data_IF_607776403506
#
_entry.id   IF_607776403506
#
_cell.length_a   1.000
_cell.length_b   1.000
_cell.length_c   1.000
_cell.angle_alpha   90.00
_cell.angle_beta   90.00
_cell.angle_gamma   90.00
#
_symmetry.space_group_name_H-M   'P 1'
#
loop_
_entity.id
_entity.type
_entity.pdbx_description
1 polymer ?
#
# COMPACT_ATOMS: atom_id res chain seq x y z
N UNK A 1 3.82 -3.36 -28.60
CA UNK A 1 3.66 -2.96 -27.05
C UNK A 1 2.11 -2.11 -26.86
N UNK A 2 1.95 -1.10 -27.70
CA UNK A 2 1.30 -0.58 -27.84
C UNK A 2 -0.25 -0.79 -27.41
N UNK A 3 -0.63 -2.13 -27.56
CA UNK A 3 -2.04 -2.80 -27.97
C UNK A 3 -1.92 -2.91 -26.30
N UNK A 4 -1.67 -3.10 -25.60
CA UNK A 4 -1.57 -4.09 -24.14
C UNK A 4 -0.97 -2.62 -23.19
N UNK A 5 -1.11 -2.01 -23.56
CA UNK A 5 -0.45 -0.45 -22.85
C UNK A 5 0.69 -0.53 -22.10
N UNK A 6 0.62 0.74 -20.49
CA UNK A 6 2.19 0.11 -19.61
C UNK A 6 1.80 -1.01 -18.84
N UNK A 7 2.70 -1.71 -18.28
CA UNK A 7 2.65 -2.73 -17.55
C UNK A 7 2.73 -2.37 -16.38
N UNK A 8 1.50 -3.02 -15.54
CA UNK A 8 1.51 -2.61 -14.31
C UNK A 8 2.52 -4.09 -13.20
N UNK A 9 2.71 -3.40 -12.14
CA UNK A 9 3.82 -4.14 -10.95
C UNK A 9 1.99 -4.62 -9.86
N UNK A 10 2.03 -6.33 -9.82
CA UNK A 10 0.60 -6.97 -9.40
C UNK A 10 1.51 -6.74 -7.61
N UNK A 11 1.29 -5.88 -6.92
CA UNK A 11 1.47 -5.69 -5.24
C UNK A 11 0.32 -6.26 -4.66
N UNK A 12 0.64 -7.22 -3.29
CA UNK A 12 0.04 -7.71 -2.79
C UNK A 12 -0.07 -7.14 -1.23
N UNK A 13 -1.58 -7.06 -0.66
CA UNK A 13 -1.13 -6.58 0.89
C UNK A 13 -2.90 -6.85 1.26
N UNK A 14 -2.78 -7.26 2.52
CA UNK A 14 -3.88 -7.40 3.72
C UNK A 14 -4.41 -6.27 4.55
N UNK A 15 -3.87 -5.03 4.22
CA UNK A 15 -4.38 -3.91 4.80
C UNK A 15 -4.33 -2.84 3.64
N UNK A 16 -5.73 -3.08 2.65
CA UNK A 16 -5.81 -2.31 1.82
C UNK A 16 -5.47 -0.31 2.40
N UNK A 17 -5.95 -0.18 3.32
CA UNK A 17 -5.86 1.42 4.07
C UNK A 17 -4.41 2.17 4.23
N UNK A 18 -3.45 0.69 3.91
CA UNK A 18 -2.25 1.63 3.79
C UNK A 18 -1.46 2.24 2.50
N UNK A 19 -2.09 1.60 1.41
CA UNK A 19 -2.01 1.90 0.10
C UNK A 19 -1.84 3.12 -0.25
N UNK A 20 -2.76 4.08 0.36
CA UNK A 20 -2.70 5.60 -0.07
C UNK A 20 -0.95 6.47 0.54
N UNK A 21 -0.27 4.80 1.54
CA UNK A 21 0.85 6.05 2.44
C UNK A 21 1.67 4.68 1.44
N UNK A 22 1.80 4.19 0.29
CA UNK A 22 2.76 3.82 -0.58
C UNK A 22 3.70 4.68 -1.28
N UNK A 23 5.03 4.66 -1.09
CA UNK A 23 6.17 5.47 -1.54
C UNK A 23 7.00 4.45 -2.56
N UNK A 24 7.11 2.97 -2.02
CA UNK A 24 7.82 2.46 -3.10
C UNK A 24 7.02 0.51 -3.30
N UNK A 25 7.88 0.28 -4.29
CA UNK A 25 7.84 -1.27 -4.45
C UNK A 25 8.67 -2.21 -3.93
N UNK A 26 8.71 -3.75 -3.70
CA UNK A 26 9.88 -3.92 -3.16
C UNK A 26 9.79 -5.39 -3.95
N UNK A 27 11.15 -5.79 -4.68
CA UNK A 27 11.44 -7.31 -4.92
C UNK A 27 12.33 -7.83 -4.47
N UNK A 28 12.36 -9.13 -4.28
CA UNK A 28 13.42 -9.93 -4.26
C UNK A 28 14.62 -10.21 -5.22
N UNK A 29 15.93 -9.05 -5.21
CA UNK A 29 16.81 -9.45 -6.16
C UNK A 29 16.81 -10.96 -6.92
N UNK A 30 17.06 -12.31 -6.14
CA UNK A 30 17.49 -13.10 -6.87
C UNK A 30 15.91 -14.14 -7.22
N UNK A 31 15.07 -13.63 -7.62
CA UNK A 31 13.44 -14.09 -7.97
C UNK A 31 13.25 -13.68 -9.25
N UNK A 32 13.23 -14.95 -9.66
CA UNK A 32 12.54 -14.93 -11.04
C UNK A 32 11.06 -14.14 -11.23
N UNK A 33 10.88 -12.93 -12.54
CA UNK A 33 9.76 -12.31 -12.88
C UNK A 33 9.42 -12.74 -13.76
N UNK A 34 7.70 -12.54 -14.18
CA UNK A 34 7.32 -12.43 -15.85
C UNK A 34 6.33 -11.10 -16.00
N UNK A 35 6.80 -11.04 -16.82
CA UNK A 35 5.42 -10.22 -17.75
C UNK A 35 4.54 -11.00 -18.54
N UNK A 36 3.45 -10.86 -18.07
CA UNK A 36 1.87 -11.83 -18.13
C UNK A 36 1.35 -10.91 -18.95
N UNK A 37 0.90 -11.03 -20.64
CA UNK A 37 -0.63 -10.35 -21.13
C UNK A 37 -1.69 -11.39 -20.63
N UNK A 38 -2.88 -10.27 -20.17
CA UNK A 38 -3.88 -10.76 -20.19
C UNK A 38 -4.95 -9.87 -19.91
N UNK A 39 -6.42 -10.39 -19.20
CA UNK A 39 -7.53 -9.17 -19.44
C UNK A 39 -7.69 -9.29 -18.06
N UNK A 40 -8.28 -8.18 -17.58
CA UNK A 40 -8.26 -7.52 -16.51
C UNK A 40 -9.85 -8.37 -15.82
N UNK A 41 -10.29 -8.98 -15.01
CA UNK A 41 -11.07 -9.84 -14.45
C UNK A 41 -12.99 -9.11 -14.07
N UNK A 42 -12.60 -7.72 -13.92
CA UNK A 42 -13.57 -6.76 -13.27
C UNK A 42 -14.20 -5.87 -14.64
N UNK A 43 -13.14 -5.53 -15.78
CA UNK A 43 -13.59 -4.27 -16.61
C UNK A 43 -13.32 -4.95 -17.94
N UNK A 44 -12.63 -6.33 -18.54
CA UNK A 44 -12.31 -6.79 -19.29
C UNK A 44 -11.07 -6.32 -20.26
N UNK A 45 -10.64 -5.31 -19.70
CA UNK A 45 -9.56 -4.44 -20.27
C UNK A 45 -8.03 -5.31 -20.43
N UNK A 46 -7.52 -5.29 -21.67
CA UNK A 46 -6.30 -5.56 -21.72
C UNK A 46 -5.28 -5.00 -20.43
N UNK A 47 -4.26 -5.51 -20.07
CA UNK A 47 -3.24 -5.57 -19.26
C UNK A 47 -2.18 -6.48 -19.45
N UNK A 48 -1.21 -5.95 -19.26
CA UNK A 48 0.26 -6.22 -19.03
C UNK A 48 0.34 -6.27 -17.74
N UNK A 49 1.21 -7.49 -16.64
CA UNK A 49 1.27 -7.70 -15.31
C UNK A 49 2.40 -8.43 -15.08
N UNK A 50 3.16 -7.67 -14.06
CA UNK A 50 4.34 -8.33 -13.47
C UNK A 50 4.26 -8.84 -12.24
N UNK A 51 5.16 -10.34 -12.52
CA UNK A 51 4.66 -10.72 -11.17
C UNK A 51 5.78 -11.88 -10.82
N UNK A 52 6.05 -12.17 -9.86
CA UNK A 52 7.48 -13.83 -9.56
C UNK A 52 6.60 -14.73 -10.15
N UNK A 53 7.83 -15.39 -11.23
CA UNK A 53 7.45 -16.92 -12.31
C UNK A 53 6.57 -17.70 -10.82
N UNK A 54 7.30 -17.96 -9.82
CA UNK A 54 6.99 -19.41 -9.19
C UNK A 54 5.55 -18.89 -8.52
N UNK A 55 4.70 -17.76 -8.22
CA UNK A 55 3.63 -17.43 -8.27
C UNK A 55 2.27 -17.57 -9.43
N UNK A 56 3.15 -17.91 -10.67
CA UNK A 56 2.23 -17.63 -11.74
C UNK A 56 1.07 -18.12 -11.90
N UNK A 57 0.86 -19.40 -11.60
CA UNK A 57 -0.35 -20.40 -11.69
C UNK A 57 -0.80 -20.34 -10.08
N UNK A 58 -0.70 -19.49 -9.51
CA UNK A 58 -1.01 -19.29 -8.30
C UNK A 58 -2.55 -18.02 -8.64
N UNK A 59 -1.95 -17.46 -9.35
CA UNK A 59 -2.59 -16.23 -9.92
C UNK A 59 -3.26 -16.50 -11.04
N UNK A 60 -2.86 -17.51 -11.94
CA UNK A 60 -3.06 -17.90 -13.54
C UNK A 60 -3.91 -19.28 -13.74
N UNK A 61 -4.98 -19.57 -13.91
CA UNK A 61 -5.53 -21.11 -14.31
C UNK A 61 -4.84 -21.51 -15.49
N UNK A 62 -3.67 -22.33 -15.01
CA UNK A 62 -2.58 -23.16 -16.00
C UNK A 62 -4.24 -23.69 -17.30
N UNK A 63 -5.14 -23.96 -17.18
CA UNK A 63 -6.22 -24.29 -18.13
C UNK A 63 -6.02 -23.40 -19.32
N UNK A 64 -5.97 -22.49 -18.89
CA UNK A 64 -6.10 -21.21 -19.59
C UNK A 64 -4.75 -20.69 -20.41
N UNK A 65 -3.44 -21.30 -20.33
CA UNK A 65 -2.75 -20.80 -20.85
C UNK A 65 -2.07 -20.91 -22.52
N UNK A 66 -2.72 -22.19 -23.01
CA UNK A 66 -3.28 -22.75 -23.95
C UNK A 66 -4.51 -21.84 -24.81
N UNK A 67 -5.07 -20.91 -24.20
CA UNK A 67 -6.26 -20.06 -24.79
C UNK A 67 -5.38 -19.20 -25.56
N UNK A 68 -6.11 -18.59 -26.88
CA UNK A 68 -5.09 -17.43 -27.79
C UNK A 68 -6.05 -16.50 -26.92
N UNK A 69 -5.24 -15.00 -26.65
CA UNK A 69 -6.07 -13.84 -25.70
C UNK A 69 -7.07 -13.62 -26.91
N UNK A 70 -6.84 -13.16 -28.49
CA UNK A 70 -8.04 -12.93 -29.07
C UNK A 70 -8.98 -13.81 -28.76
N UNK A 71 -9.39 -14.86 -28.43
CA UNK A 71 -10.64 -16.01 -27.92
C UNK A 71 -11.56 -15.53 -26.66
N UNK A 72 -10.69 -14.34 -26.17
CA UNK A 72 -11.29 -14.15 -24.61
C UNK A 72 -12.47 -13.35 -25.11
N UNK A 73 -13.59 -13.14 -24.40
CA UNK A 73 -14.82 -12.47 -24.48
C UNK A 73 -14.89 -12.06 -22.91
N UNK A 74 -15.87 -10.92 -22.52
CA UNK A 74 -15.88 -10.55 -21.40
C UNK A 74 -17.09 -11.18 -20.64
N UNK A 75 -16.55 -11.98 -19.67
CA UNK A 75 -17.42 -13.14 -18.41
C UNK A 75 -16.81 -14.57 -18.55
N UNK A 76 -16.35 -14.78 -19.35
CA UNK A 76 -15.33 -15.81 -19.52
C UNK A 76 -15.23 -16.01 -17.99
N UNK A 77 -14.84 -17.68 -17.75
CA UNK A 77 -14.43 -17.74 -16.45
C UNK A 77 -12.86 -18.47 -16.64
N UNK A 78 -12.65 -18.46 -17.81
CA UNK A 78 -10.81 -18.53 -17.74
C UNK A 78 -10.49 -17.78 -18.50
N UNK A 79 -10.12 -16.97 -18.27
CA UNK A 79 -9.25 -15.40 -18.67
C UNK A 79 -7.89 -16.12 -19.27
N UNK A 80 -7.47 -16.12 -20.47
CA UNK A 80 -6.27 -16.49 -21.53
C UNK A 80 -5.33 -15.14 -20.98
N UNK A 81 -3.94 -15.78 -20.94
CA UNK A 81 -2.66 -15.18 -20.41
C UNK A 81 -1.67 -15.82 -20.99
N UNK A 82 -0.49 -14.84 -21.63
CA UNK A 82 0.61 -15.47 -22.41
C UNK A 82 1.76 -14.21 -21.58
N UNK A 83 3.11 -15.27 -21.24
CA UNK A 83 3.77 -14.34 -21.03
C UNK A 83 5.15 -14.47 -22.25
N UNK A 84 4.75 -13.05 -21.45
CA UNK A 84 5.80 -11.86 -22.72
C UNK A 84 6.97 -11.72 -22.40
N UNK A 85 7.77 -11.69 -21.03
CA UNK A 85 9.24 -11.28 -21.22
C UNK A 85 9.58 -12.01 -19.19
N UNK A 86 10.72 -12.08 -19.72
CA UNK A 86 11.06 -12.60 -18.11
C UNK A 86 12.40 -11.80 -17.39
N UNK A 87 12.35 -11.30 -16.24
CA UNK A 87 13.40 -10.47 -15.63
C UNK A 87 13.89 -11.42 -14.30
N UNK A 88 15.22 -10.90 -13.93
CA UNK A 88 15.37 -11.05 -12.59
C UNK A 88 15.09 -9.78 -11.80
N UNK A 89 14.83 -10.10 -10.89
CA UNK A 89 14.43 -9.06 -9.62
C UNK A 89 15.21 -7.88 -9.78
N UNK A 90 16.63 -7.67 -9.94
CA UNK A 90 17.78 -6.88 -9.78
C UNK A 90 17.33 -5.89 -11.54
N UNK A 91 16.84 -6.67 -12.22
CA UNK A 91 16.15 -5.71 -13.58
C UNK A 91 15.45 -4.67 -13.31
N UNK A 92 14.32 -5.20 -12.38
CA UNK A 92 12.67 -4.32 -11.96
C UNK A 92 13.76 -2.89 -10.99
N UNK A 93 14.96 -3.26 -10.34
CA UNK A 93 15.39 -2.44 -9.22
C UNK A 93 15.59 -1.53 -9.70
N UNK A 94 15.23 -0.33 -9.49
CA UNK A 94 15.18 1.43 -9.79
C UNK A 94 14.15 1.67 -11.22
N UNK A 95 12.88 0.77 -11.18
CA UNK A 95 12.39 1.25 -12.61
C UNK A 95 11.48 2.08 -11.39
N UNK A 96 10.93 2.83 -12.24
CA UNK A 96 9.34 4.39 -11.80
C UNK A 96 8.28 3.37 -11.93
N UNK A 97 6.94 3.91 -11.09
CA UNK A 97 6.10 3.71 -11.17
C UNK A 97 5.04 4.62 -10.82
N UNK A 98 3.52 5.07 -10.95
CA UNK A 98 2.89 5.67 -11.28
C UNK A 98 2.33 5.89 -9.55
N UNK A 99 2.34 6.67 -8.90
CA UNK A 99 1.34 6.58 -7.36
C UNK A 99 -0.04 5.75 -7.89
N UNK A 100 -0.57 4.88 -7.04
CA UNK A 100 -1.93 4.06 -7.26
C UNK A 100 -2.72 4.88 -6.64
N UNK A 101 -2.35 5.48 -5.63
CA UNK A 101 -3.42 6.57 -5.47
C UNK A 101 -2.94 7.77 -4.60
N UNK A 102 -2.85 9.08 -5.62
CA UNK A 102 -2.12 10.02 -5.48
C UNK A 102 -3.37 10.82 -4.85
N UNK A 103 -3.42 10.61 -3.32
CA UNK A 103 -4.14 11.70 -2.44
C UNK A 103 -3.35 12.92 -1.76
N UNK A 104 -2.09 12.15 -1.85
CA UNK A 104 -0.87 12.97 -0.93
C UNK A 104 -0.06 12.66 -1.98
N UNK A 105 0.77 14.08 -2.24
CA UNK A 105 2.59 13.86 -2.26
C UNK A 105 2.93 13.87 -0.99
N UNK A 106 4.12 13.00 -0.95
CA UNK A 106 4.93 12.73 -0.34
C UNK A 106 6.12 13.57 0.29
N UNK A 107 5.82 14.29 1.57
CA UNK A 107 7.08 15.35 1.82
C UNK A 107 8.62 15.07 2.60
N UNK A 108 9.27 15.93 2.70
CA UNK A 108 10.33 15.57 3.44
C UNK A 108 10.72 17.10 4.44
N UNK A 109 11.24 16.57 5.62
CA UNK A 109 11.53 18.22 6.31
C UNK A 109 12.83 18.73 6.16
N UNK A 110 13.17 20.48 5.38
CA UNK A 110 13.96 20.83 4.95
C UNK A 110 14.88 21.15 6.36
N UNK A 111 16.33 21.29 6.02
CA UNK A 111 17.69 21.59 6.97
C UNK A 111 16.68 23.26 7.64
N UNK A 112 16.24 24.23 7.15
CA UNK A 112 15.85 25.16 7.65
C UNK A 112 14.04 25.00 8.88
N UNK A 113 13.80 23.74 8.59
CA UNK A 113 12.59 23.83 9.40
C UNK A 113 11.18 23.58 8.64
N UNK A 114 11.41 24.09 7.43
CA UNK A 114 10.60 24.19 6.49
C UNK A 114 10.20 22.73 5.38
N UNK A 115 9.48 22.30 4.86
CA UNK A 115 9.12 21.22 4.53
C UNK A 115 9.41 21.64 2.63
N UNK A 116 9.83 20.17 1.62
CA UNK A 116 9.67 20.44 0.43
C UNK A 116 8.49 18.85 0.07
N UNK A 117 8.44 19.10 -1.12
CA UNK A 117 7.81 17.86 -1.89
C UNK A 117 9.31 16.66 -2.10
N UNK A 118 8.90 15.15 -1.96
CA UNK A 118 9.75 14.48 -2.06
C UNK A 118 9.40 13.30 -3.42
N UNK A 119 8.20 13.44 -4.19
CA UNK A 119 7.73 12.50 -4.75
C UNK A 119 9.35 12.02 -5.91
N UNK A 120 10.37 12.85 -6.40
CA UNK A 120 11.15 12.64 -6.89
C UNK A 120 11.92 11.49 -7.04
N UNK A 121 11.88 11.26 -5.15
CA UNK A 121 12.66 9.90 -4.83
C UNK A 121 11.83 8.78 -4.46
N UNK A 122 9.79 8.97 -4.80
CA UNK A 122 9.44 7.94 -4.32
C UNK A 122 9.01 7.06 -5.73
N UNK A 123 7.72 6.29 -5.50
CA UNK A 123 7.59 5.17 -6.45
C UNK A 123 8.77 4.40 -7.54
N UNK A 124 9.81 4.11 -6.53
CA UNK A 124 10.14 3.38 -7.41
C UNK A 124 10.48 1.66 -7.07
N UNK A 125 10.75 1.09 -7.48
CA UNK A 125 11.18 -0.62 -7.35
C UNK A 125 12.42 -0.51 -6.70
N UNK A 126 12.63 -1.07 -5.45
CA UNK A 126 13.35 -1.62 -4.37
C UNK A 126 13.97 -2.72 -4.23
N UNK A 127 15.27 -3.04 -3.98
CA UNK A 127 15.21 -4.36 -3.58
C UNK A 127 15.57 -4.96 -1.79
N UNK A 128 14.39 -6.06 -1.73
CA UNK A 128 14.15 -6.63 -0.22
C UNK A 128 14.83 -8.04 -0.07
N UNK A 129 15.60 -8.39 0.65
CA UNK A 129 15.99 -9.74 0.82
C UNK A 129 14.73 -10.51 1.41
N UNK A 130 14.37 -10.00 2.41
CA UNK A 130 12.75 -10.66 3.06
C UNK A 130 11.35 -11.06 2.12
N UNK A 131 11.52 -10.70 0.60
CA UNK A 131 10.74 -10.55 -0.23
C UNK A 131 10.59 -12.55 -0.38
N UNK A 132 9.78 -12.81 -0.58
CA UNK A 132 9.48 -14.35 -0.74
C UNK A 132 8.74 -15.19 -1.68
N UNK A 133 7.98 -16.18 -2.15
CA UNK A 133 7.27 -16.41 -3.22
C UNK A 133 6.73 -17.57 -2.47
N UNK A 134 6.42 -17.50 -1.41
CA UNK A 134 5.49 -18.74 -0.67
C UNK A 134 4.10 -18.43 -0.54
N UNK A 135 3.86 -16.74 -0.48
CA UNK A 135 2.20 -15.82 -0.76
C UNK A 135 2.35 -15.05 -2.04
N UNK A 136 1.41 -14.49 -1.55
CA UNK A 136 0.95 -12.81 -2.47
C UNK A 136 1.63 -13.10 -4.10
N UNK A 137 2.20 -12.10 -4.10
CA UNK A 137 2.80 -11.97 -6.05
C UNK A 137 4.09 -11.47 -6.23
N UNK A 138 4.76 -11.88 -5.03
CA UNK A 138 6.86 -11.39 -5.06
C UNK A 138 7.12 -10.18 -5.16
N UNK A 139 5.87 -9.44 -5.03
CA UNK A 139 6.24 -7.65 -4.97
C UNK A 139 5.62 -7.35 -3.81
N UNK A 140 6.07 -6.39 -3.15
CA UNK A 140 6.08 -5.88 -1.69
C UNK A 140 5.17 -4.82 -1.75
N UNK A 141 4.26 -4.14 -1.41
CA UNK A 141 4.31 -2.49 -1.28
C UNK A 141 4.35 -1.95 -0.06
N UNK A 142 5.35 -1.02 -0.02
CA UNK A 142 5.76 -0.66 0.89
C UNK A 142 5.16 0.91 1.29
N UNK A 143 5.07 0.97 2.87
CA UNK A 143 4.57 1.94 3.13
C UNK A 143 5.21 2.60 4.75
N UNK A 144 6.26 3.01 4.81
CA UNK A 144 6.83 3.10 5.59
C UNK A 144 6.79 3.74 7.02
N UNK A 145 5.59 4.51 6.66
CA UNK A 145 4.77 4.87 7.87
C UNK A 145 3.82 3.87 9.05
N UNK A 146 3.39 2.77 8.41
CA UNK A 146 3.00 2.03 9.08
C UNK A 146 3.36 0.21 8.57
N UNK A 147 4.80 0.50 8.68
CA UNK A 147 5.31 -1.13 9.09
C UNK A 147 6.99 -0.45 9.33
N UNK A 148 7.40 -1.46 10.45
CA UNK A 148 8.66 -1.50 10.76
C UNK A 148 9.64 -1.97 9.67
N UNK A 149 9.83 -2.96 9.20
CA UNK A 149 10.64 -3.59 8.13
C UNK A 149 10.12 -2.51 6.92
N UNK A 150 9.24 -1.69 6.35
CA UNK A 150 8.77 -0.80 5.10
C UNK A 150 9.87 -0.11 5.58
N UNK A 151 9.60 0.64 6.76
CA UNK A 151 10.83 1.53 7.32
C UNK A 151 11.86 1.65 7.07
N UNK A 152 12.41 0.40 7.33
CA UNK A 152 13.68 -0.23 7.31
C UNK A 152 14.25 0.11 6.28
N UNK A 153 13.94 -1.04 4.90
CA UNK A 153 14.02 -1.13 4.40
C UNK A 153 14.06 0.72 2.86
N UNK A 154 12.84 1.12 2.76
CA UNK A 154 12.90 2.12 2.34
C UNK A 154 13.69 3.30 2.69
N UNK A 155 14.16 3.50 4.40
CA UNK A 155 15.24 4.08 4.68
C UNK A 155 16.79 3.81 3.98
N UNK A 156 17.18 2.73 3.72
CA UNK A 156 18.53 1.79 3.17
C UNK A 156 18.32 2.19 1.61
N UNK A 157 17.41 2.24 1.28
CA UNK A 157 17.44 2.85 -0.32
C UNK A 157 16.60 4.29 -0.52
N UNK A 158 17.09 4.86 0.93
CA UNK A 158 16.70 6.44 0.02
C UNK A 158 15.40 6.92 -0.37
N UNK A 159 14.21 6.50 -0.31
CA UNK A 159 13.02 6.41 -0.14
C UNK A 159 12.21 7.21 0.37
N UNK A 160 11.66 8.16 0.73
CA UNK A 160 10.68 8.97 1.81
C UNK A 160 9.81 8.16 2.45
N UNK A 161 9.49 8.55 3.60
CA UNK A 161 7.86 8.31 3.66
C UNK A 161 6.96 9.31 3.85
N UNK A 162 5.52 8.78 3.82
CA UNK A 162 4.51 9.55 3.12
C UNK A 162 3.97 10.65 4.10
N UNK A 163 4.74 11.62 4.60
CA UNK A 163 4.03 12.39 5.39
C UNK A 163 3.14 13.27 5.46
N UNK A 164 2.08 14.00 6.13
CA UNK A 164 1.54 14.98 6.05
C UNK A 164 1.99 15.99 7.11
N UNK A 165 1.76 17.40 6.83
CA UNK A 165 1.86 18.62 8.07
C UNK A 165 1.30 19.01 8.56
N UNK A 166 0.73 19.13 9.76
CA UNK A 166 -0.38 19.44 10.62
C UNK A 166 0.06 21.56 10.46
N UNK A 167 -0.65 21.74 11.39
CA UNK A 167 -0.97 23.37 11.47
C UNK A 167 0.03 24.11 12.39
N UNK A 168 0.72 22.86 13.22
CA UNK A 168 1.52 23.53 14.21
C UNK A 168 3.31 23.24 13.44
N UNK A 169 2.98 23.14 11.97
CA UNK A 169 4.59 22.65 10.75
C UNK A 169 4.75 21.41 11.03
N UNK A 170 4.42 19.95 12.24
CA UNK A 170 5.06 18.81 12.28
C UNK A 170 4.51 18.15 11.20
N UNK A 171 5.40 17.39 11.20
CA UNK A 171 5.29 15.85 9.91
C UNK A 171 4.35 15.03 10.86
N UNK A 172 3.36 14.39 10.24
CA UNK A 172 2.33 12.64 10.82
C UNK A 172 2.14 12.16 9.53
N UNK A 173 2.12 10.64 10.09
CA UNK A 173 1.50 9.84 9.01
C UNK A 173 0.17 10.78 8.61
N UNK A 174 -0.56 9.55 7.67
CA UNK A 174 -1.77 10.25 7.16
C UNK A 174 -2.80 9.85 8.12
N UNK A 175 -2.69 9.39 9.12
CA UNK A 175 -4.03 8.78 9.62
C UNK A 175 -2.98 9.38 11.53
N UNK A 176 -4.34 10.10 12.44
CA UNK A 176 -3.97 10.48 13.80
C UNK A 176 -3.38 9.22 14.97
N UNK A 177 -3.35 9.83 15.95
CA UNK A 177 -3.11 8.48 17.21
C UNK A 177 -4.19 7.85 17.49
N UNK A 178 -5.62 7.92 17.01
CA UNK A 178 -6.70 7.82 17.15
C UNK A 178 -6.47 6.52 15.59
N UNK A 179 -5.97 6.40 14.70
CA UNK A 179 -6.40 5.95 13.51
C UNK A 179 -7.07 6.21 12.41
N UNK A 180 -7.14 7.44 12.57
CA UNK A 180 -8.44 8.21 11.45
C UNK A 180 -7.36 9.28 11.37
N UNK A 181 -8.13 9.07 9.67
CA UNK A 181 -7.56 10.23 8.48
C UNK A 181 -7.48 11.46 9.04
N UNK A 182 -6.43 12.37 8.61
CA UNK A 182 -6.08 14.02 9.24
C UNK A 182 -7.73 14.57 8.29
N UNK A 183 -8.26 15.51 9.15
CA UNK A 183 -9.41 16.34 8.10
C UNK A 183 -8.28 17.26 7.67
N UNK A 184 -8.74 17.60 6.56
CA UNK A 184 -7.97 18.93 5.81
C UNK A 184 -7.87 19.92 7.09
N UNK A 185 -8.49 20.41 7.61
CA UNK A 185 -8.82 21.71 8.53
C UNK A 185 -7.84 21.75 9.21
N UNK A 186 -7.08 20.17 9.56
CA UNK A 186 -6.05 20.12 10.51
C UNK A 186 -4.78 20.00 9.82
N UNK A 187 -4.56 20.15 9.12
CA UNK A 187 -3.43 20.20 8.02
C UNK A 187 -2.96 21.96 7.80
N UNK A 188 -1.61 22.00 7.19
CA UNK A 188 -1.08 22.95 6.64
C UNK A 188 -1.83 23.59 5.48
N UNK A 189 -1.75 24.86 5.51
CA UNK A 189 -3.07 25.46 4.63
C UNK A 189 -1.60 25.49 2.66
N UNK A 190 -0.65 25.75 3.00
CA UNK A 190 0.14 25.78 2.06
C UNK A 190 0.53 24.30 1.67
N UNK A 191 0.84 23.42 2.67
CA UNK A 191 0.74 21.72 2.53
C UNK A 191 -0.45 21.42 1.93
N UNK A 192 -1.79 21.49 1.90
CA UNK A 192 -3.35 21.26 1.19
C UNK A 192 -2.96 21.93 0.28
N UNK A 193 -2.37 23.23 -0.56
CA UNK A 193 -2.85 23.19 -1.74
C UNK A 193 -1.83 22.84 -2.69
N UNK A 194 -0.70 22.66 -2.34
CA UNK A 194 0.36 22.24 -3.01
C UNK A 194 0.51 20.73 -3.07
N UNK A 195 0.63 19.95 -2.23
CA UNK A 195 0.60 18.19 -2.11
C UNK A 195 -0.84 17.25 -2.13
N UNK A 196 -2.24 17.65 -1.76
CA UNK A 196 -2.96 17.48 -1.20
C UNK A 196 -3.93 17.13 -2.73
N UNK A 197 -4.98 16.10 -3.47
CA UNK A 197 -5.40 16.22 -4.00
C UNK A 197 -7.01 16.17 -3.32
N UNK A 198 -7.50 17.46 -3.33
CA UNK A 198 -8.38 17.69 -2.28
C UNK A 198 -9.64 17.03 -2.60
N UNK A 199 -10.12 17.20 -3.67
CA UNK A 199 -11.14 16.30 -4.29
C UNK A 199 -11.49 14.73 -3.74
N UNK A 200 -10.25 14.38 -4.17
CA UNK A 200 -10.42 12.80 -3.81
C UNK A 200 -9.61 12.13 -2.59
N UNK A 201 -8.86 13.32 -1.90
CA UNK A 201 -8.79 13.20 -0.18
C UNK A 201 -10.30 13.52 0.20
N UNK A 202 -10.92 14.53 0.15
CA UNK A 202 -12.23 14.83 0.58
C UNK A 202 -13.11 13.58 1.18
N UNK A 203 -13.11 12.71 0.55
CA UNK A 203 -13.98 11.39 0.93
C UNK A 203 -13.59 10.28 1.68
N UNK A 204 -11.92 10.79 1.94
CA UNK A 204 -11.41 9.59 3.07
C UNK A 204 -11.03 10.25 4.20
N UNK A 205 -10.73 11.47 4.28
CA UNK A 205 -11.06 12.73 5.63
C UNK A 205 -12.03 12.33 6.36
N UNK A 206 -11.29 12.11 7.87
CA UNK A 206 -12.01 11.63 8.84
C UNK A 206 -12.51 10.55 9.12
N UNK A 207 -12.20 9.68 7.84
CA UNK A 207 -12.68 7.77 8.13
C UNK A 207 -11.64 7.23 8.73
N UNK A 208 -11.76 6.46 9.78
CA UNK A 208 -11.53 5.48 10.74
C UNK A 208 -10.79 4.35 9.77
N UNK A 209 -9.51 3.84 10.15
CA UNK A 209 -8.76 2.77 9.26
C UNK A 209 -9.29 1.50 9.32
N UNK A 210 -9.79 1.29 10.98
CA UNK A 210 -10.39 0.05 10.88
C UNK A 210 -11.72 0.38 12.21
N UNK A 211 -13.10 -0.19 11.66
CA UNK A 211 -13.89 0.02 13.02
C UNK A 211 -13.94 -0.22 14.16
N UNK A 212 -12.86 -1.17 14.58
CA UNK A 212 -12.75 -0.98 16.02
C UNK A 212 -11.87 0.13 16.50
N UNK A 213 -11.84 1.74 16.15
CA UNK A 213 -11.28 2.25 16.47
C UNK A 213 -12.39 3.83 16.42
N UNK A 214 -13.42 2.98 15.75
CA UNK A 214 -14.87 4.18 15.37
C UNK A 214 -15.70 3.85 16.74
N UNK A 215 -15.61 5.57 17.39
CA UNK A 215 -16.46 5.81 18.59
C UNK A 215 -18.10 4.91 18.42
N UNK A 216 -18.78 4.81 17.01
CA UNK A 216 -19.93 4.73 16.72
C UNK A 216 -20.26 2.98 17.24
N UNK A 217 -18.92 2.24 16.90
CA UNK A 217 -18.85 0.97 17.47
C UNK A 217 -19.26 0.61 18.90
N UNK A 218 -19.10 1.84 19.64
CA UNK A 218 -18.63 1.84 21.47
C UNK A 218 -20.71 2.52 21.84
N UNK A 219 -20.95 0.91 22.28
CA UNK A 219 -22.45 1.95 23.15
C UNK A 219 -22.49 1.54 24.36
N UNK A 220 -22.70 2.58 25.76
CA UNK A 220 -22.35 2.58 26.81
C UNK A 220 -20.91 1.86 27.13
N UNK A 221 -20.02 2.66 26.34
CA UNK A 221 -18.50 2.16 26.86
C UNK A 221 -18.45 1.03 26.61
N UNK A 222 -19.18 0.11 25.94
CA UNK A 222 -18.68 -1.03 25.18
C UNK A 222 -18.82 -1.45 23.91
N UNK A 223 -17.53 -2.12 23.31
CA UNK A 223 -17.62 -2.31 21.81
C UNK A 223 -18.29 -3.15 21.64
N UNK A 224 -19.06 -2.59 20.38
CA UNK A 224 -20.33 -3.67 19.52
C UNK A 224 -19.20 -4.12 18.51
N UNK A 225 -19.11 -5.38 18.79
CA UNK A 225 -18.23 -6.07 17.86
C UNK A 225 -19.02 -6.53 16.67
N UNK A 226 -20.01 -6.74 16.73
CA UNK A 226 -21.23 -7.50 16.05
C UNK A 226 -21.27 -6.33 14.98
N UNK A 227 -21.92 -5.39 15.31
CA UNK A 227 -22.44 -3.85 14.59
C UNK A 227 -20.86 -3.92 13.50
N UNK A 228 -19.65 -3.43 14.12
CA UNK A 228 -18.24 -3.25 13.94
C UNK A 228 -17.92 -4.14 12.40
N UNK A 229 -18.09 -5.68 12.53
CA UNK A 229 -18.00 -6.55 11.90
C UNK A 229 -18.91 -6.50 10.51
N UNK A 230 -20.40 -6.22 10.81
CA UNK A 230 -21.26 -6.13 9.83
C UNK A 230 -21.09 -4.55 8.75
N UNK A 231 -20.50 -3.73 9.25
CA UNK A 231 -20.01 -2.50 9.10
C UNK A 231 -19.33 -2.53 7.75
N UNK A 232 -19.35 -1.91 6.18
CA UNK A 232 -18.31 -2.01 5.61
C UNK A 232 -17.08 -1.55 6.19
N UNK A 233 -16.04 -1.66 5.84
CA UNK A 233 -14.38 -1.15 6.23
C UNK A 233 -14.04 -0.39 5.62
N UNK A 234 -12.95 0.40 5.85
CA UNK A 234 -12.01 1.52 5.02
C UNK A 234 -11.61 0.38 3.91
N UNK A 235 -11.00 -0.56 4.23
CA UNK A 235 -10.25 -1.70 3.29
C UNK A 235 -11.04 -2.07 2.42
N UNK A 236 -12.46 -2.59 2.74
CA UNK A 236 -13.35 -3.27 1.41
C UNK A 236 -13.74 -1.76 0.67
N UNK A 237 -14.39 -0.43 1.08
CA UNK A 237 -13.96 0.60 0.59
C UNK A 237 -12.96 0.63 -0.59
N UNK A 238 -11.51 0.67 -0.07
CA UNK A 238 -10.37 0.78 -0.73
C UNK A 238 -10.24 -0.18 -2.00
N UNK A 239 -10.55 -1.07 -1.76
CA UNK A 239 -11.03 -2.32 -2.73
C UNK A 239 -11.98 -1.96 -4.08
N UNK A 240 -13.06 -1.58 -3.81
CA UNK A 240 -13.75 -1.18 -4.27
C UNK A 240 -13.47 -0.12 -5.33
N UNK A 241 -12.86 0.63 -4.67
CA UNK A 241 -12.86 2.10 -5.68
C UNK A 241 -11.85 1.73 -6.64
N UNK A 242 -10.80 0.54 -5.81
CA UNK A 242 -9.41 0.16 -7.01
C UNK A 242 -10.43 -0.68 -7.83
N UNK A 243 -11.19 -1.70 -7.50
CA UNK A 243 -12.04 -1.95 -8.79
C UNK A 243 -12.43 -1.19 -10.07
N UNK A 244 -13.23 -0.46 -9.49
CA UNK A 244 -13.98 0.36 -10.20
C UNK A 244 -12.90 1.29 -11.16
N UNK A 245 -12.03 1.77 -10.58
CA UNK A 245 -10.77 2.60 -11.52
C UNK A 245 -10.01 1.33 -12.54
N UNK A 246 -10.41 0.19 -12.52
CA UNK A 246 -9.43 -1.00 -12.90
C UNK A 246 -7.72 -1.48 -12.71
N UNK A 247 -7.77 -0.68 -11.42
CA UNK A 247 -6.39 -0.99 -10.75
C UNK A 247 -6.50 -2.00 -9.78
N UNK A 248 -7.53 -2.81 -9.31
CA UNK A 248 -7.58 -4.17 -9.06
C UNK A 248 -7.50 -5.55 -10.01
N UNK A 249 -6.18 -6.17 -9.62
CA UNK A 249 -5.66 -7.03 -10.09
C UNK A 249 -7.32 -8.72 -9.69
N UNK A 250 -6.96 -8.84 -8.44
CA UNK A 250 -7.52 -9.26 -7.74
C UNK A 250 -8.09 -9.06 -6.37
N UNK A 251 -9.35 -9.34 -5.61
CA UNK A 251 -9.54 -9.26 -4.69
C UNK A 251 -10.23 -10.39 -3.82
N UNK A 252 -9.64 -10.96 -2.95
CA UNK A 252 -10.12 -12.49 -1.92
C UNK A 252 -10.25 -11.97 -0.70
N UNK A 253 -10.89 -12.56 0.28
CA UNK A 253 -11.03 -12.49 1.64
C UNK A 253 -9.70 -13.34 1.70
N UNK A 254 -8.78 -12.77 3.04
CA UNK A 254 -7.84 -13.43 3.24
C UNK A 254 -7.95 -13.33 4.84
N UNK A 255 -7.88 -14.31 5.31
CA UNK A 255 -7.97 -14.47 6.99
C UNK A 255 -6.78 -14.94 7.64
N UNK A 256 -6.13 -14.13 8.32
CA UNK A 256 -4.76 -13.63 8.89
C UNK A 256 -4.79 -13.47 10.30
N UNK A 257 -3.90 -13.41 11.02
CA UNK A 257 -3.66 -13.31 12.96
C UNK A 257 -3.31 -11.82 12.29
N UNK A 258 -4.19 -10.98 13.49
CA UNK A 258 -3.67 -9.63 13.51
C UNK A 258 -3.80 -9.28 14.87
N UNK A 259 -2.16 -8.53 15.65
CA UNK A 259 -2.10 -8.28 16.55
C UNK A 259 -2.85 -7.22 17.00
N UNK A 260 -3.43 -8.01 18.61
CA UNK A 260 -4.50 -7.30 19.46
C UNK A 260 -3.87 -6.41 20.48
N UNK A 261 -4.01 -5.56 21.21
CA UNK A 261 -3.41 -5.21 22.65
C UNK A 261 -3.79 -6.37 23.89
N UNK A 262 -3.08 -6.54 24.62
CA UNK A 262 -3.57 -7.72 25.79
C UNK A 262 -4.74 -6.84 26.66
N UNK A 263 -4.37 -5.91 26.64
CA UNK A 263 -5.15 -4.70 27.83
C UNK A 263 -7.10 -4.40 27.27
N UNK A 264 -7.21 -4.54 26.09
CA UNK A 264 -8.29 -3.96 25.38
C UNK A 264 -8.75 -4.37 24.52
N UNK A 265 -8.27 -5.58 24.15
CA UNK A 265 -8.51 -6.73 23.22
C UNK A 265 -8.88 -5.91 21.52
N UNK A 266 -8.35 -4.64 21.97
CA UNK A 266 -8.82 -4.09 20.15
C UNK A 266 -7.32 -4.60 19.46
N UNK A 267 -7.16 -4.41 17.91
CA UNK A 267 -6.62 -4.29 17.09
C UNK A 267 -5.34 -3.13 17.25
N UNK A 268 -3.84 -3.46 17.15
CA UNK A 268 -2.92 -2.31 17.37
C UNK A 268 -2.63 -2.15 15.96
N UNK A 269 -2.41 -0.60 15.83
CA UNK A 269 -1.92 0.29 14.58
C UNK A 269 -0.28 0.47 14.97
N UNK A 270 0.66 -0.04 13.82
CA UNK A 270 1.93 0.31 14.28
C UNK A 270 2.11 1.92 13.83
N UNK A 271 2.23 2.58 14.48
CA UNK A 271 2.52 3.97 14.32
C UNK A 271 4.07 4.87 14.62
N UNK A 272 4.94 5.83 13.68
CA UNK A 272 5.75 6.17 14.59
C UNK A 272 5.95 6.87 15.54
N UNK A 273 6.17 7.00 16.54
CA UNK A 273 6.24 7.98 17.34
C UNK A 273 7.75 8.50 17.78
N UNK A 274 7.57 9.70 18.02
CA UNK A 274 8.82 10.84 18.86
C UNK A 274 9.47 10.09 19.62
N UNK A 275 9.76 9.19 19.84
CA UNK A 275 10.95 8.70 21.64
C UNK A 275 11.80 8.88 21.44
N UNK A 276 11.79 10.16 22.86
CA UNK A 276 13.14 10.53 23.79
C UNK A 276 13.70 9.07 24.28
N UNK A 277 14.76 8.38 23.62
CA UNK A 277 15.22 7.72 24.31
C UNK A 277 16.72 8.43 24.96
N UNK A 278 16.34 8.32 26.45
CA UNK A 278 17.28 8.92 27.67
C UNK A 278 18.54 7.64 27.71
N UNK A 279 19.15 7.60 26.96
CA UNK A 279 20.71 6.89 27.60
C UNK A 279 21.25 6.77 29.12
N UNK A 280 20.73 5.93 29.87
CA UNK A 280 21.62 5.87 31.10
C UNK A 280 22.93 5.45 30.75
N UNK A 281 23.60 6.13 30.77
CA UNK A 281 25.26 5.95 30.55
C UNK A 281 25.97 5.65 32.04
N UNK A 282 26.06 4.04 32.12
CA UNK A 282 26.66 3.87 33.58
C UNK A 282 28.07 4.30 33.47
N UNK A 283 28.21 5.10 34.56
CA UNK A 283 30.03 5.29 34.72
C UNK A 283 30.02 3.75 35.41
N UNK A 284 31.87 3.49 34.89
CA UNK A 284 31.78 2.27 35.67
C UNK A 284 33.14 3.37 36.45
N UNK A 285 32.68 3.64 37.66
CA UNK A 285 33.69 4.12 38.78
C UNK A 285 34.96 3.05 38.93
N UNK A 286 36.01 3.46 38.45
CA UNK A 286 37.43 2.89 38.71
C UNK A 286 37.73 3.02 40.38
#
# INVERSE_FOLDING_TARGET
MAEWGTPYFIAWTTTPWTLPSNTALCVGPKIDYVAVQTYNAYNGEKMTVVLAKPLLYTHFNKKAENIALEDYKPGDKLIPFKVVGEYKGTDLVGMEYEQLIPWVKPVEAAEDGSWKEASAKAFRVIPGDYVTTEDGTGIVHIAPTFGVDDANVARAAGIPSLFMINKKGETRPMVDLTGKFYLMEELDEAFVKECVDVEKYKEYEGRWVKNAYDPQFTVDGKYDEKAAQAAESLDVYICMMLKQQGLAFKTEKHVHNYPHCWRTDKPVLYYPLDTGLSVLLLAKTV
#
